data_IF_885797928433
#
_entry.id   IF_885797928433
#
_cell.length_a   1.000
_cell.length_b   1.000
_cell.length_c   1.000
_cell.angle_alpha   90.00
_cell.angle_beta   90.00
_cell.angle_gamma   90.00
#
_symmetry.space_group_name_H-M   'P 1'
#
loop_
_entity.id
_entity.type
_entity.pdbx_description
1 polymer ?
#
# COMPACT_ATOMS: atom_id res chain seq x y z
N UNK A 1 -60.80 -40.61 -31.35
CA UNK A 1 -60.02 -39.68 -32.23
C UNK A 1 -59.35 -38.49 -31.20
N UNK A 2 -60.26 -38.16 -29.99
CA UNK A 2 -59.78 -37.32 -28.94
C UNK A 2 -58.56 -37.76 -28.38
N UNK A 3 -58.80 -38.86 -27.81
CA UNK A 3 -57.00 -39.23 -26.53
C UNK A 3 -55.72 -39.53 -27.40
N UNK A 4 -55.99 -40.01 -28.19
CA UNK A 4 -54.74 -40.00 -28.90
C UNK A 4 -53.81 -38.10 -29.29
N UNK A 5 -54.76 -37.34 -29.25
CA UNK A 5 -54.29 -36.14 -29.60
C UNK A 5 -53.77 -35.02 -28.23
N UNK A 6 -54.22 -35.54 -27.14
CA UNK A 6 -53.94 -35.08 -26.11
C UNK A 6 -52.67 -35.75 -25.49
N UNK A 7 -52.53 -36.67 -25.76
CA UNK A 7 -51.46 -37.72 -25.07
C UNK A 7 -49.96 -37.11 -26.12
N UNK A 8 -50.56 -37.14 -27.07
CA UNK A 8 -49.56 -36.02 -28.14
C UNK A 8 -48.64 -34.65 -27.58
N UNK A 9 -49.80 -33.99 -27.35
CA UNK A 9 -49.94 -32.58 -26.66
C UNK A 9 -48.88 -32.38 -25.51
N UNK A 10 -49.27 -33.55 -24.54
CA UNK A 10 -48.43 -33.52 -23.22
C UNK A 10 -47.15 -34.15 -23.79
N UNK A 11 -46.88 -35.50 -24.25
CA UNK A 11 -45.08 -35.57 -24.74
C UNK A 11 -44.86 -34.40 -25.09
N UNK A 12 -45.31 -33.34 -25.90
CA UNK A 12 -44.35 -32.66 -26.79
C UNK A 12 -44.13 -31.40 -25.58
N UNK A 13 -45.34 -31.17 -24.58
CA UNK A 13 -44.73 -30.38 -23.59
C UNK A 13 -43.74 -30.23 -22.55
N UNK A 14 -43.89 -31.72 -22.33
CA UNK A 14 -42.62 -32.03 -21.24
C UNK A 14 -41.16 -31.96 -21.84
N UNK A 15 -41.32 -32.47 -23.20
CA UNK A 15 -39.91 -32.55 -24.08
C UNK A 15 -39.51 -30.87 -24.07
N UNK A 16 -40.66 -29.96 -24.55
CA UNK A 16 -40.43 -28.67 -24.38
C UNK A 16 -39.56 -28.40 -23.17
N UNK A 17 -40.10 -28.32 -22.27
CA UNK A 17 -39.63 -28.18 -21.08
C UNK A 17 -38.80 -28.46 -20.46
N UNK A 18 -38.24 -29.67 -20.70
CA UNK A 18 -36.88 -30.45 -20.32
C UNK A 18 -35.63 -29.88 -21.31
N UNK A 19 -35.85 -29.58 -22.62
CA UNK A 19 -34.93 -29.34 -23.36
C UNK A 19 -34.66 -27.55 -22.60
N UNK A 20 -35.52 -26.72 -22.97
CA UNK A 20 -35.25 -25.53 -21.63
C UNK A 20 -34.75 -25.25 -20.60
N UNK A 21 -35.27 -26.52 -19.57
CA UNK A 21 -34.06 -26.35 -18.29
C UNK A 21 -32.26 -27.15 -18.50
N UNK A 22 -32.40 -28.36 -19.59
CA UNK A 22 -31.17 -28.04 -20.06
C UNK A 22 -30.45 -27.28 -21.18
N UNK A 23 -30.74 -26.31 -21.43
CA UNK A 23 -30.42 -25.24 -22.15
C UNK A 23 -29.84 -24.13 -21.20
N UNK A 24 -31.11 -23.93 -19.87
CA UNK A 24 -30.57 -22.97 -18.89
C UNK A 24 -29.16 -23.28 -18.09
N UNK A 25 -29.08 -24.77 -18.10
CA UNK A 25 -28.43 -25.30 -17.16
C UNK A 25 -27.21 -25.32 -18.08
N UNK A 26 -27.05 -25.63 -19.39
CA UNK A 26 -25.55 -25.02 -20.44
C UNK A 26 -25.45 -23.96 -19.93
N UNK A 27 -26.05 -22.79 -20.25
CA UNK A 27 -25.71 -21.41 -19.89
C UNK A 27 -25.02 -20.85 -18.54
N UNK A 28 -25.67 -21.99 -17.79
CA UNK A 28 -25.38 -21.34 -16.19
C UNK A 28 -23.87 -22.13 -16.20
N UNK A 29 -23.43 -23.09 -16.77
CA UNK A 29 -22.62 -23.90 -16.37
C UNK A 29 -21.40 -22.91 -17.49
N UNK A 30 -21.46 -22.77 -18.86
CA UNK A 30 -20.79 -21.92 -19.58
C UNK A 30 -20.49 -20.15 -18.81
N UNK A 31 -21.41 -19.68 -17.91
CA UNK A 31 -20.94 -18.44 -17.39
C UNK A 31 -20.11 -18.52 -16.29
N UNK A 32 -20.85 -19.75 -15.14
CA UNK A 32 -19.32 -20.22 -14.43
C UNK A 32 -17.99 -20.68 -14.74
N UNK A 33 -18.23 -21.34 -15.74
CA UNK A 33 -16.42 -21.61 -16.48
C UNK A 33 -15.75 -20.31 -17.24
N UNK A 34 -16.71 -19.75 -17.53
CA UNK A 34 -15.97 -18.15 -18.22
C UNK A 34 -15.80 -17.52 -16.96
N UNK A 35 -16.26 -17.08 -15.44
CA UNK A 35 -16.21 -16.37 -14.71
C UNK A 35 -15.05 -17.49 -14.18
N UNK A 36 -14.61 -18.51 -14.20
CA UNK A 36 -12.66 -19.24 -13.43
C UNK A 36 -12.24 -18.66 -14.21
N UNK A 37 -12.54 -18.86 -15.77
CA UNK A 37 -11.22 -18.42 -16.44
C UNK A 37 -10.92 -16.83 -16.39
N UNK A 38 -11.53 -16.20 -16.13
CA UNK A 38 -11.71 -14.45 -16.02
C UNK A 38 -10.73 -14.16 -14.85
N UNK A 39 -11.25 -14.74 -13.69
CA UNK A 39 -10.51 -15.02 -12.57
C UNK A 39 -9.07 -15.71 -11.96
N UNK A 40 -8.94 -16.63 -12.70
CA UNK A 40 -7.58 -17.20 -13.49
C UNK A 40 -6.83 -16.35 -14.18
N UNK A 41 -7.36 -15.91 -15.02
CA UNK A 41 -6.62 -14.69 -16.15
C UNK A 41 -6.24 -12.84 -15.00
N UNK A 42 -6.82 -12.38 -14.48
CA UNK A 42 -6.63 -11.57 -13.28
C UNK A 42 -5.22 -11.82 -12.65
N UNK A 43 -5.85 -13.00 -11.73
CA UNK A 43 -4.46 -13.55 -10.88
C UNK A 43 -3.09 -14.31 -11.71
N UNK A 44 -3.59 -14.64 -12.66
CA UNK A 44 -1.97 -14.55 -13.48
C UNK A 44 -1.28 -13.71 -13.82
N UNK A 45 -2.38 -12.56 -14.33
CA UNK A 45 -1.43 -11.35 -14.85
C UNK A 45 -0.79 -10.12 -13.07
N UNK A 46 -1.62 -10.43 -12.09
CA UNK A 46 -1.27 -9.89 -10.45
C UNK A 46 -0.31 -10.42 -10.13
N UNK A 47 0.00 -11.81 -10.51
CA UNK A 47 1.17 -12.34 -10.11
C UNK A 47 2.50 -12.06 -10.85
N UNK A 48 1.88 -11.71 -11.99
CA UNK A 48 3.14 -11.93 -13.17
C UNK A 48 3.54 -10.10 -12.89
N UNK A 49 2.79 -8.95 -12.01
CA UNK A 49 3.22 -7.73 -11.73
C UNK A 49 3.67 -7.97 -10.68
N UNK A 50 3.80 -8.75 -9.49
CA UNK A 50 3.77 -8.63 -8.39
C UNK A 50 5.52 -9.76 -8.41
N UNK A 51 5.78 -10.31 -9.04
CA UNK A 51 6.84 -10.90 -9.64
C UNK A 51 7.87 -9.67 -10.18
N UNK A 52 7.30 -8.57 -10.76
CA UNK A 52 8.22 -7.38 -11.02
C UNK A 52 8.44 -6.66 -9.76
N UNK A 53 7.67 -6.91 -9.44
CA UNK A 53 7.56 -5.28 -7.86
C UNK A 53 8.76 -6.10 -7.04
N UNK A 54 8.42 -7.37 -6.83
CA UNK A 54 9.20 -8.57 -5.62
C UNK A 54 10.42 -8.00 -5.71
N UNK A 55 11.18 -7.93 -6.44
CA UNK A 55 12.94 -8.12 -6.66
C UNK A 55 13.54 -6.51 -6.28
N UNK A 56 12.69 -5.44 -6.84
CA UNK A 56 13.29 -3.83 -6.35
C UNK A 56 13.44 -3.90 -5.09
N UNK A 57 14.41 -3.43 -4.84
CA UNK A 57 14.91 -2.97 -3.16
C UNK A 57 15.11 -1.24 -3.59
N UNK A 58 14.42 -0.51 -2.61
CA UNK A 58 14.71 1.14 -2.41
C UNK A 58 16.23 1.30 -3.47
N UNK A 59 16.11 2.56 -4.07
CA UNK A 59 16.85 3.08 -5.14
C UNK A 59 17.48 4.27 -3.79
N UNK A 60 18.77 4.56 -3.25
CA UNK A 60 18.98 5.60 -2.74
C UNK A 60 20.67 6.02 -2.84
N UNK A 61 20.64 7.23 -3.51
CA UNK A 61 21.88 7.97 -4.23
C UNK A 61 22.32 9.01 -2.93
N UNK A 62 23.38 8.85 -2.30
CA UNK A 62 23.85 9.98 -1.01
C UNK A 62 24.23 11.20 -2.31
N UNK A 63 23.83 11.93 -1.50
CA UNK A 63 24.43 12.91 -1.90
C UNK A 63 25.88 13.54 -1.33
N UNK A 64 26.65 14.33 -2.54
CA UNK A 64 28.13 14.39 -1.75
C UNK A 64 27.67 15.84 -1.43
N UNK A 65 26.87 16.76 -1.78
CA UNK A 65 26.87 18.11 -0.83
C UNK A 65 25.24 18.19 -0.89
N UNK A 66 25.28 18.37 0.10
CA UNK A 66 24.18 18.79 0.99
C UNK A 66 23.16 19.96 0.22
N UNK A 67 21.97 20.00 -0.17
CA UNK A 67 21.52 21.01 -0.68
C UNK A 67 20.05 21.53 0.42
N UNK A 68 20.33 22.25 0.92
CA UNK A 68 19.74 23.42 2.02
C UNK A 68 18.87 24.50 1.36
N UNK A 69 17.51 24.08 1.98
CA UNK A 69 16.33 25.03 1.40
C UNK A 69 15.80 25.45 2.78
N UNK A 70 14.82 26.91 2.50
CA UNK A 70 13.80 26.33 3.58
C UNK A 70 12.50 27.08 2.87
N UNK A 71 11.29 26.33 3.69
CA UNK A 71 10.25 26.86 2.43
C UNK A 71 8.97 26.52 4.00
N UNK A 72 7.40 27.56 3.53
CA UNK A 72 6.84 26.72 4.37
C UNK A 72 5.88 25.09 4.25
N UNK A 73 5.65 24.83 5.38
CA UNK A 73 4.92 23.82 5.65
C UNK A 73 3.63 23.93 6.82
N UNK A 74 2.37 23.84 6.21
CA UNK A 74 1.20 24.29 6.67
C UNK A 74 1.37 25.08 7.76
N UNK A 75 1.74 26.30 7.22
CA UNK A 75 2.33 27.77 7.80
C UNK A 75 3.69 27.88 8.75
N UNK A 76 4.31 26.75 8.81
CA UNK A 76 5.30 27.08 9.89
C UNK A 76 6.71 26.82 8.69
N UNK A 77 7.91 27.81 9.42
CA UNK A 77 8.74 28.34 8.51
C UNK A 77 10.10 26.50 8.69
N UNK A 78 10.19 25.86 7.82
CA UNK A 78 10.78 24.98 7.99
C UNK A 78 12.86 25.16 7.28
N UNK A 79 12.88 24.17 8.02
CA UNK A 79 14.48 24.08 7.11
C UNK A 79 14.69 23.13 6.54
N UNK A 80 14.88 22.50 5.53
CA UNK A 80 14.94 20.70 4.82
C UNK A 80 16.15 20.89 3.91
N UNK A 81 16.80 19.86 4.81
CA UNK A 81 18.55 19.72 4.17
C UNK A 81 18.72 17.74 3.49
N UNK A 82 18.29 18.02 2.36
CA UNK A 82 18.31 16.83 1.33
C UNK A 82 19.72 16.02 1.43
N UNK A 83 19.41 14.89 2.10
CA UNK A 83 20.63 14.10 2.34
C UNK A 83 20.89 12.70 1.15
N UNK A 84 19.78 12.30 0.39
CA UNK A 84 20.35 11.60 -0.26
C UNK A 84 18.33 11.53 -1.35
N UNK A 85 18.57 11.53 -2.96
CA UNK A 85 18.01 10.69 -3.93
C UNK A 85 17.64 9.27 -3.15
N UNK A 86 16.20 9.18 -3.28
CA UNK A 86 15.41 8.21 -3.46
C UNK A 86 13.85 7.59 -3.53
N UNK A 87 13.87 6.44 -4.52
CA UNK A 87 12.50 5.80 -4.12
C UNK A 87 12.26 4.75 -4.15
N UNK A 88 11.38 4.24 -3.62
CA UNK A 88 10.51 3.58 -3.34
C UNK A 88 9.60 2.61 -4.10
N UNK A 89 9.71 1.93 -4.07
CA UNK A 89 8.28 0.64 -5.32
C UNK A 89 7.77 -0.56 -4.38
N UNK A 90 6.44 -0.80 -4.21
CA UNK A 90 6.23 -1.59 -3.63
C UNK A 90 4.41 -1.70 -2.85
N UNK A 91 4.53 -2.80 -2.39
CA UNK A 91 2.44 -2.56 -1.73
C UNK A 91 2.92 -1.59 -0.84
N UNK A 92 1.83 -1.23 -0.50
CA UNK A 92 1.37 -0.32 1.07
C UNK A 92 0.57 -0.68 1.53
N UNK A 93 1.41 -1.62 2.87
CA UNK A 93 1.05 -2.86 3.64
C UNK A 93 0.13 -2.28 5.00
N UNK A 94 0.16 -0.59 5.51
CA UNK A 94 -0.40 0.14 6.18
C UNK A 94 -0.33 1.29 5.99
N UNK A 95 -0.89 2.25 6.45
CA UNK A 95 -1.14 3.63 6.28
C UNK A 95 -1.72 4.63 7.65
N UNK A 96 -1.38 5.50 7.87
CA UNK A 96 -1.95 6.19 8.73
C UNK A 96 -1.81 8.03 8.19
N UNK A 97 -3.29 8.41 8.31
CA UNK A 97 -3.17 9.91 7.72
C UNK A 97 -3.38 11.13 9.08
N UNK A 98 -3.04 11.21 9.34
CA UNK A 98 -2.84 12.52 10.09
C UNK A 98 -3.80 13.60 10.57
N UNK A 99 -3.99 13.67 8.88
CA UNK A 99 -4.96 15.30 8.79
C UNK A 99 -6.47 14.94 8.33
N UNK A 100 -7.15 13.51 8.46
CA UNK A 100 -8.41 12.92 7.87
C UNK A 100 -8.96 12.13 9.19
N UNK A 101 -9.91 12.58 9.24
CA UNK A 101 -10.94 11.12 9.97
C UNK A 101 -11.05 11.69 11.68
N UNK A 102 -11.32 10.39 12.24
CA UNK A 102 -10.71 10.13 13.67
C UNK A 102 -9.24 10.63 14.41
N UNK A 103 -8.42 10.21 12.97
CA UNK A 103 -7.10 10.60 13.46
C UNK A 103 -7.18 12.05 13.62
N UNK A 104 -7.42 12.91 12.64
CA UNK A 104 -7.19 14.52 12.45
C UNK A 104 -7.71 14.97 13.72
N UNK A 105 -8.90 14.44 14.09
CA UNK A 105 -9.77 15.50 15.32
C UNK A 105 -8.97 14.99 16.40
N UNK A 106 -8.18 13.57 17.14
CA UNK A 106 -7.54 13.50 17.95
C UNK A 106 -6.05 14.09 17.69
N UNK A 107 -5.40 14.24 16.90
CA UNK A 107 -4.42 14.96 16.23
C UNK A 107 -4.94 16.66 17.04
N UNK A 108 -5.95 17.35 16.59
CA UNK A 108 -6.02 18.39 16.90
C UNK A 108 -6.13 18.76 18.75
N UNK A 109 -6.98 18.02 18.99
CA UNK A 109 -7.23 17.90 20.89
C UNK A 109 -6.02 17.14 21.38
N UNK A 110 -5.67 16.04 20.66
CA UNK A 110 -4.64 16.01 22.31
C UNK A 110 -3.04 16.25 21.57
N UNK A 111 -2.81 16.83 20.70
CA UNK A 111 -1.41 17.51 19.81
C UNK A 111 -0.30 17.70 20.58
N UNK A 112 0.29 16.38 21.11
CA UNK A 112 1.78 16.55 21.21
C UNK A 112 2.65 16.34 20.57
N UNK A 113 2.47 15.38 19.57
CA UNK A 113 3.17 15.01 18.32
C UNK A 113 3.94 15.96 17.23
N UNK A 114 4.35 16.70 17.31
CA UNK A 114 4.95 18.32 16.48
C UNK A 114 4.97 17.34 14.91
N UNK A 115 5.56 16.34 15.19
CA UNK A 115 5.89 15.76 13.44
C UNK A 115 5.23 15.50 12.72
N UNK A 116 3.83 15.89 13.32
CA UNK A 116 2.63 15.70 12.33
C UNK A 116 2.31 17.06 12.20
N UNK A 117 2.72 17.96 12.11
CA UNK A 117 2.60 19.56 11.69
C UNK A 117 3.28 19.81 10.25
N UNK A 118 4.48 18.36 10.12
CA UNK A 118 5.04 18.05 8.67
C UNK A 118 5.16 17.29 8.07
N UNK A 119 4.97 16.07 8.84
CA UNK A 119 4.69 15.21 7.65
C UNK A 119 2.89 14.95 8.02
N UNK A 120 2.22 14.47 6.77
CA UNK A 120 1.05 14.69 6.91
C UNK A 120 0.35 12.70 6.39
N UNK A 121 1.00 12.40 6.33
CA UNK A 121 1.10 10.81 6.27
C UNK A 121 1.72 9.96 6.36
N UNK A 122 1.87 9.10 7.14
CA UNK A 122 2.58 8.05 7.59
C UNK A 122 2.50 6.22 6.72
N UNK A 123 3.57 5.99 5.60
CA UNK A 123 3.00 5.01 5.06
C UNK A 123 4.26 3.63 5.38
N UNK A 124 3.83 2.45 5.68
CA UNK A 124 4.60 1.24 5.55
C UNK A 124 4.61 0.47 4.06
N UNK A 125 5.83 0.27 3.53
CA UNK A 125 5.49 -0.20 2.20
C UNK A 125 6.58 -1.62 2.43
N UNK A 126 5.95 -2.31 1.66
CA UNK A 126 6.63 -4.09 1.73
C UNK A 126 7.04 -3.62 0.49
N UNK A 127 8.18 -4.24 -0.05
CA UNK A 127 8.57 -4.36 -0.97
C UNK A 127 9.73 -5.92 -1.37
N UNK A 128 10.70 -6.31 -2.76
CA UNK A 128 11.13 -7.88 -2.36
C UNK A 128 9.92 -8.68 -2.43
N UNK A 129 10.44 -10.34 -1.84
CA UNK A 129 9.31 -11.19 -1.35
C UNK A 129 8.34 -10.94 -0.94
N UNK A 130 8.45 -9.69 0.10
CA UNK A 130 7.02 -8.86 0.96
C UNK A 130 5.65 -8.29 0.16
N UNK A 131 6.25 -7.95 -0.68
CA UNK A 131 4.79 -7.17 -1.89
C UNK A 131 4.67 -8.18 -2.37
N UNK A 132 4.99 -9.63 -2.31
CA UNK A 132 3.98 -10.28 -3.38
C UNK A 132 2.63 -10.59 -1.74
N UNK A 133 1.50 -10.50 -2.84
CA UNK A 133 0.56 -10.19 -2.02
C UNK A 133 -0.01 -11.93 -1.15
N UNK A 134 0.59 -12.90 -1.78
CA UNK A 134 0.78 -14.38 -0.90
C UNK A 134 1.11 -14.00 0.49
N UNK A 135 2.33 -13.45 0.33
CA UNK A 135 3.17 -13.20 1.60
C UNK A 135 2.94 -12.27 2.64
N UNK A 136 2.38 -11.11 2.08
CA UNK A 136 1.86 -9.48 2.68
C UNK A 136 0.15 -10.76 3.00
N UNK A 137 -0.37 -11.29 3.00
CA UNK A 137 -1.69 -12.04 3.41
C UNK A 137 -0.86 -12.66 4.57
N UNK A 138 -0.12 -13.21 4.72
CA UNK A 138 0.52 -14.21 5.94
C UNK A 138 0.84 -13.25 7.12
N UNK A 139 0.77 -11.83 6.76
CA UNK A 139 1.37 -11.17 7.95
C UNK A 139 0.38 -9.73 8.56
N UNK A 140 0.03 -9.71 9.67
CA UNK A 140 -0.50 -8.81 10.02
C UNK A 140 0.24 -6.94 10.49
N UNK A 141 -0.27 -6.61 10.05
CA UNK A 141 0.34 -5.00 9.79
C UNK A 141 -0.49 -4.34 11.07
N UNK A 142 0.15 -3.12 11.28
CA UNK A 142 -1.10 -2.20 12.83
C UNK A 142 0.14 -1.04 12.43
N UNK A 143 -0.79 0.00 12.10
CA UNK A 143 -0.14 1.33 11.82
C UNK A 143 -0.59 2.14 12.98
N UNK A 144 -0.28 3.46 13.74
CA UNK A 144 -1.14 3.96 14.89
C UNK A 144 -0.56 5.32 14.76
N UNK A 145 -0.76 5.89 15.65
CA UNK A 145 -0.35 7.17 15.64
C UNK A 145 1.15 7.48 16.62
N UNK A 146 2.00 6.49 17.07
CA UNK A 146 2.51 6.06 17.10
C UNK A 146 3.85 6.42 15.99
N UNK A 147 3.36 6.77 15.09
CA UNK A 147 4.59 6.72 13.98
C UNK A 147 5.74 6.25 13.18
N UNK A 148 5.01 4.33 13.80
CA UNK A 148 5.79 3.03 13.26
C UNK A 148 4.62 1.89 12.77
N UNK A 149 5.15 1.20 12.19
CA UNK A 149 4.56 0.05 11.52
C UNK A 149 5.10 -1.11 12.64
N UNK A 150 3.85 -1.86 13.23
CA UNK A 150 3.99 -2.85 13.85
C UNK A 150 3.43 -4.26 13.11
N UNK A 151 4.26 -5.08 13.09
CA UNK A 151 4.00 -6.50 12.17
C UNK A 151 4.06 -7.90 12.64
N UNK A 152 3.66 -8.88 12.72
CA UNK A 152 3.35 -10.27 13.07
C UNK A 152 3.19 -11.05 12.24
N UNK A 153 4.21 -12.48 12.34
CA UNK A 153 3.87 -13.52 11.23
C UNK A 153 2.73 -14.15 11.71
N UNK A 154 1.40 -14.08 10.54
CA UNK A 154 -0.05 -14.38 10.97
C UNK A 154 -0.40 -16.03 10.63
N UNK A 155 0.63 -16.04 9.81
CA UNK A 155 0.99 -17.78 9.01
C UNK A 155 1.95 -17.75 8.93
N UNK A 156 2.25 -19.22 9.92
CA UNK A 156 3.81 -19.75 10.36
C UNK A 156 4.49 -20.44 9.21
N UNK A 157 3.47 -20.56 8.17
CA UNK A 157 4.13 -21.17 6.29
C UNK A 157 5.33 -20.10 6.07
N UNK A 158 4.84 -19.01 6.06
CA UNK A 158 5.39 -17.51 5.44
C UNK A 158 7.34 -17.97 5.88
N UNK A 159 7.29 -18.78 7.31
CA UNK A 159 8.49 -19.19 8.15
C UNK A 159 9.33 -20.22 7.04
N UNK A 160 8.54 -20.75 6.63
CA UNK A 160 9.36 -21.95 6.23
C UNK A 160 9.79 -21.28 4.26
N UNK A 161 8.75 -20.33 3.85
CA UNK A 161 8.41 -20.31 2.71
C UNK A 161 9.88 -18.74 2.33
N UNK A 162 10.10 -18.08 2.95
CA UNK A 162 10.68 -16.54 3.32
C UNK A 162 11.50 -16.45 4.37
N UNK A 163 11.24 -16.53 5.46
CA UNK A 163 11.81 -16.53 6.69
C UNK A 163 11.30 -15.98 7.99
N UNK A 164 12.30 -15.57 9.17
CA UNK A 164 11.53 -15.68 10.26
C UNK A 164 11.24 -14.03 10.29
N UNK A 165 10.93 -13.35 11.41
CA UNK A 165 10.91 -11.76 11.67
C UNK A 165 11.76 -10.89 11.49
N UNK A 166 12.90 -11.33 11.76
CA UNK A 166 14.14 -10.61 11.29
C UNK A 166 14.77 -10.55 9.85
N UNK A 167 14.02 -12.16 9.24
CA UNK A 167 14.43 -12.07 7.91
C UNK A 167 13.53 -11.23 6.98
N UNK A 168 12.56 -11.33 7.43
CA UNK A 168 11.12 -10.11 6.43
C UNK A 168 11.35 -8.89 6.97
N UNK A 169 11.59 -8.26 8.05
CA UNK A 169 11.83 -6.85 8.52
C UNK A 169 12.35 -5.92 7.33
N UNK A 170 13.58 -6.44 7.55
CA UNK A 170 14.15 -5.36 6.36
C UNK A 170 13.49 -5.33 4.74
N UNK A 171 12.66 -6.22 4.15
CA UNK A 171 11.49 -5.64 2.98
C UNK A 171 10.11 -4.85 3.52
N UNK A 172 10.22 -4.13 4.87
CA UNK A 172 9.22 -3.28 5.11
C UNK A 172 9.65 -2.12 5.83
N UNK A 173 8.98 -1.23 4.68
CA UNK A 173 10.26 0.16 5.43
C UNK A 173 8.86 0.82 5.99
N UNK A 174 8.86 1.57 7.22
CA UNK A 174 8.25 3.01 7.71
C UNK A 174 8.17 4.16 7.09
N UNK A 175 7.94 5.11 6.26
CA UNK A 175 8.05 6.23 5.73
C UNK A 175 6.98 7.49 6.32
N UNK A 176 7.73 8.62 6.63
CA UNK A 176 7.12 9.68 7.09
C UNK A 176 7.22 10.43 5.65
N UNK A 177 5.80 11.05 5.06
CA UNK A 177 5.93 11.86 3.90
C UNK A 177 5.74 12.93 3.93
N UNK A 178 6.45 14.01 3.44
CA UNK A 178 6.39 15.03 3.26
C UNK A 178 6.12 15.66 1.81
N UNK A 179 5.12 16.26 1.65
CA UNK A 179 4.84 16.82 0.24
C UNK A 179 5.55 17.96 -0.11
N UNK A 180 6.42 18.10 -1.18
CA UNK A 180 6.74 19.27 -1.86
C UNK A 180 6.04 19.90 -2.22
N UNK A 181 4.68 20.03 -2.13
CA UNK A 181 3.59 20.86 -2.76
C UNK A 181 2.04 20.36 -2.95
N UNK A 182 1.51 21.18 -3.12
CA UNK A 182 -0.08 21.02 -3.12
C UNK A 182 -0.58 20.08 -3.89
N UNK A 183 0.07 20.06 -4.99
CA UNK A 183 -0.31 19.09 -6.28
C UNK A 183 0.15 17.81 -5.31
N UNK A 184 1.03 17.35 -4.82
CA UNK A 184 2.07 15.95 -4.35
C UNK A 184 1.22 15.96 -2.58
N UNK A 185 0.68 16.56 -1.87
CA UNK A 185 0.13 16.57 -1.04
C UNK A 185 -1.23 15.52 -1.57
N UNK A 186 -1.93 16.05 -2.17
CA UNK A 186 -3.32 15.54 -2.99
C UNK A 186 -3.08 13.99 -3.59
N UNK A 187 -1.71 13.80 -4.05
CA UNK A 187 -1.72 12.56 -4.53
C UNK A 187 -0.85 11.64 -3.00
N UNK A 188 -0.49 12.32 -2.27
CA UNK A 188 0.14 11.14 -1.00
C UNK A 188 -1.50 10.87 -0.06
N UNK A 189 -2.39 11.98 -0.18
CA UNK A 189 -3.99 11.73 0.91
C UNK A 189 -3.99 10.17 -0.37
N UNK A 190 -4.31 10.08 -1.41
CA UNK A 190 -4.96 9.11 -2.10
C UNK A 190 -4.12 7.72 -1.72
N UNK A 191 -3.46 7.64 -1.29
CA UNK A 191 -2.38 6.47 -1.38
C UNK A 191 -2.77 5.59 -0.23
N UNK A 192 -3.65 4.25 -0.67
CA UNK A 192 -4.40 3.41 0.79
C UNK A 192 -3.82 2.06 0.20
N UNK A 193 -3.98 1.78 1.57
CA UNK A 193 -3.68 0.71 1.91
C UNK A 193 -3.64 -0.61 0.79
N UNK A 194 -3.09 -1.73 0.55
CA UNK A 194 -2.89 -2.43 -0.82
C UNK A 194 -2.94 -2.12 -2.11
N UNK A 195 -2.81 -0.63 -2.34
CA UNK A 195 -1.69 -0.17 -3.71
C UNK A 195 -0.23 -0.61 -3.63
N UNK A 196 -0.34 -0.44 -5.45
CA UNK A 196 1.07 -0.88 -5.60
C UNK A 196 1.99 0.64 -5.97
N UNK A 197 2.94 1.55 -5.10
CA UNK A 197 3.04 3.36 -5.66
C UNK A 197 4.98 2.65 -5.99
N UNK A 198 5.15 3.78 -6.27
CA UNK A 198 6.60 4.51 -6.24
C UNK A 198 6.47 5.40 -5.76
N UNK A 199 7.20 5.36 -5.36
CA UNK A 199 7.11 7.38 -3.99
C UNK A 199 8.70 7.40 -4.89
N UNK A 200 8.88 8.79 -5.16
CA UNK A 200 10.20 9.37 -5.81
C UNK A 200 10.51 10.59 -4.72
N UNK A 201 11.51 10.90 -4.95
CA UNK A 201 12.19 12.40 -3.96
C UNK A 201 12.90 12.23 -3.28
N UNK A 202 13.20 12.56 -2.12
CA UNK A 202 14.76 13.00 -1.37
C UNK A 202 14.64 12.49 0.14
N UNK A 203 15.61 11.86 0.60
CA UNK A 203 15.37 11.43 2.13
C UNK A 203 16.00 12.98 2.89
N UNK A 204 15.46 13.21 3.79
CA UNK A 204 15.84 14.49 4.44
C UNK A 204 15.86 14.16 5.70
N UNK A 205 16.46 15.40 6.13
CA UNK A 205 16.56 16.50 7.67
C UNK A 205 15.57 17.32 7.45
N UNK A 206 14.50 17.37 8.35
CA UNK A 206 14.04 18.52 8.53
C UNK A 206 14.02 19.48 9.87
N UNK A 207 14.27 20.79 10.33
CA UNK A 207 14.11 21.42 11.36
C UNK A 207 13.19 22.47 10.93
N UNK A 208 12.48 22.78 11.79
CA UNK A 208 11.64 23.93 12.68
C UNK A 208 11.58 24.47 13.67
N UNK A 209 11.03 25.57 14.44
CA UNK A 209 11.05 25.99 15.84
C UNK A 209 9.45 26.32 15.98
N UNK A 210 8.75 25.99 17.02
CA UNK A 210 7.42 26.00 18.08
C UNK A 210 7.47 26.31 18.99
N UNK A 211 6.98 27.87 18.98
CA UNK A 211 7.35 28.48 20.34
C UNK A 211 8.95 28.63 21.32
N UNK A 212 9.83 27.92 22.10
CA UNK A 212 10.93 27.89 22.51
C UNK A 212 11.48 26.55 22.02
N UNK A 213 10.91 25.67 21.25
CA UNK A 213 11.24 24.56 21.19
C UNK A 213 11.77 24.22 19.90
N UNK A 214 12.87 23.53 19.64
CA UNK A 214 13.36 23.01 18.32
C UNK A 214 13.27 21.27 17.71
N UNK A 215 12.89 21.81 16.85
CA UNK A 215 12.51 20.22 16.71
C UNK A 215 13.33 19.65 15.50
N UNK A 216 13.26 18.30 15.49
CA UNK A 216 14.15 17.97 14.19
C UNK A 216 13.84 16.48 13.87
N UNK A 217 13.48 16.12 12.50
CA UNK A 217 13.10 15.36 12.18
C UNK A 217 14.39 15.03 11.17
N UNK A 218 14.97 13.15 11.29
CA UNK A 218 15.69 12.94 10.17
C UNK A 218 15.63 11.61 9.80
N UNK A 219 16.05 11.17 8.23
CA UNK A 219 15.65 10.15 7.90
C UNK A 219 16.98 9.29 8.61
N UNK A 220 16.70 7.90 8.54
CA UNK A 220 17.20 7.03 8.52
C UNK A 220 17.51 6.98 7.03
N UNK A 221 19.57 6.60 7.01
CA UNK A 221 19.95 6.11 5.68
C UNK A 221 20.89 5.11 5.86
N UNK A 222 20.36 4.49 6.80
CA UNK A 222 20.87 2.46 6.49
C UNK A 222 19.32 1.66 6.04
N UNK A 223 19.60 0.55 5.45
CA UNK A 223 18.23 -0.25 4.90
C UNK A 223 18.25 -1.39 5.97
N UNK A 224 18.83 -1.19 6.96
CA UNK A 224 19.55 -2.78 7.87
C UNK A 224 18.93 -1.97 9.01
N UNK A 225 18.73 -0.97 9.61
CA UNK A 225 18.76 -0.48 10.64
C UNK A 225 17.14 -1.04 11.16
N UNK A 226 16.83 -1.16 12.30
CA UNK A 226 15.53 -1.63 13.27
C UNK A 226 15.36 -0.56 14.12
N UNK A 227 14.47 -0.61 15.02
CA UNK A 227 13.80 0.22 15.77
C UNK A 227 13.39 1.98 15.92
N UNK A 228 14.07 2.72 16.71
CA UNK A 228 13.06 3.96 16.76
C UNK A 228 13.82 4.98 15.88
N UNK A 229 15.06 4.86 15.22
CA UNK A 229 15.28 5.65 14.11
C UNK A 229 15.69 5.33 12.75
N UNK A 230 14.70 4.15 12.30
CA UNK A 230 15.09 3.09 11.14
C UNK A 230 14.00 3.61 10.47
N UNK A 231 13.06 5.03 10.34
CA UNK A 231 11.84 5.15 10.06
C UNK A 231 13.00 6.25 8.50
N UNK A 232 12.64 6.21 7.33
CA UNK A 232 12.68 6.85 6.32
C UNK A 232 11.23 8.41 6.24
N UNK A 233 12.38 9.34 6.54
CA UNK A 233 11.89 10.29 5.87
C UNK A 233 12.03 11.24 4.57
N UNK A 234 10.61 11.16 3.89
CA UNK A 234 10.63 11.66 2.46
C UNK A 234 10.21 13.02 2.29
N UNK A 235 10.93 13.75 1.29
CA UNK A 235 10.50 14.85 0.75
C UNK A 235 10.12 14.57 -0.60
N UNK A 236 8.44 14.30 -0.39
CA UNK A 236 8.24 13.95 -1.78
C UNK A 236 7.94 14.36 -3.25
N UNK A 237 8.51 14.30 -4.56
CA UNK A 237 8.46 15.05 -5.65
C UNK A 237 6.98 14.54 -6.42
N UNK A 238 7.59 12.78 -6.56
CA UNK A 238 6.33 12.22 -7.08
C UNK A 238 5.65 11.25 -6.37
N UNK A 239 4.41 10.22 -6.73
CA UNK A 239 4.04 9.27 -6.74
C UNK A 239 3.32 8.90 -7.67
N UNK A 240 3.46 7.97 -8.38
CA UNK A 240 2.44 6.76 -9.24
C UNK A 240 2.07 5.71 -8.55
N UNK A 241 0.88 5.17 -9.13
CA UNK A 241 0.37 4.07 -9.02
C UNK A 241 1.00 3.26 -9.93
N UNK A 242 1.62 1.73 -9.73
CA UNK A 242 1.87 0.70 -10.51
C UNK A 242 0.94 -0.33 -10.65
N UNK A 243 0.70 -0.45 -11.94
CA UNK A 243 -0.93 -1.38 -12.53
C UNK A 243 -0.22 -2.48 -12.70
#
# INVERSE_FOLDING_TARGET
>A
MGEEQIITREKYSQNKNTNDKVIIILMIVLLISSFLVFQSSITKAQNSTDDLLSMESPIQNNLVSRVIHSEKINGIDVTITNLAKYQISGRVVAEYDYTSGVAGIVQAISSKDYYNDISCKDVAIAYGPMALLENHRRMQYIMSGSRRVLYTIKDTSLVQDVGTIETVGPYITNNHLIASNTKILDLIKKIDKDDYVQITGYLVRVEWEKGMYRYVLESSMSREDTGSNACEVIYVEDVKWIK
#
